data_IF_009181360441
#
_entry.id   IF_009181360441
#
_cell.length_a   1.000
_cell.length_b   1.000
_cell.length_c   1.000
_cell.angle_alpha   90.00
_cell.angle_beta   90.00
_cell.angle_gamma   90.00
#
_symmetry.space_group_name_H-M   'P 1'
#
loop_
_entity.id
_entity.type
_entity.pdbx_description
1 polymer ?
#
# COMPACT_ATOMS: atom_id res chain seq x y z
N UNK A 1 87.35 87.32 -27.74
CA UNK A 1 88.25 88.41 -27.78
C UNK A 1 90.00 88.00 -27.45
N UNK A 2 90.89 87.15 -28.11
CA UNK A 2 92.42 87.36 -27.98
C UNK A 2 92.84 87.90 -29.47
N UNK A 3 93.62 88.86 -29.43
CA UNK A 3 94.07 89.21 -31.00
C UNK A 3 95.31 88.53 -30.76
N UNK A 4 95.79 87.20 -31.67
CA UNK A 4 96.93 86.54 -31.99
C UNK A 4 97.73 87.58 -33.53
N UNK A 5 98.19 88.68 -33.03
CA UNK A 5 99.38 88.90 -34.02
C UNK A 5 100.11 87.96 -34.75
N UNK A 6 99.43 87.77 -35.71
CA UNK A 6 100.26 87.06 -36.57
C UNK A 6 101.53 88.01 -37.21
N UNK A 7 102.81 87.72 -36.46
CA UNK A 7 104.16 87.89 -36.91
C UNK A 7 104.05 87.68 -38.48
N UNK A 8 103.96 88.53 -39.50
CA UNK A 8 104.53 87.96 -41.02
C UNK A 8 105.68 87.51 -41.04
N UNK A 9 105.84 86.26 -41.14
CA UNK A 9 107.60 85.78 -41.21
C UNK A 9 107.49 85.98 -42.87
N UNK A 10 108.41 86.57 -43.59
CA UNK A 10 108.41 86.61 -44.89
C UNK A 10 108.63 85.31 -45.79
N UNK A 11 108.05 84.61 -46.38
CA UNK A 11 107.80 83.52 -46.90
C UNK A 11 108.95 82.75 -47.98
N UNK A 12 109.75 84.25 -48.58
CA UNK A 12 110.36 83.86 -50.06
C UNK A 12 111.48 83.12 -49.16
N UNK A 13 112.06 82.49 -50.07
CA UNK A 13 113.48 81.92 -49.94
C UNK A 13 114.77 83.07 -49.89
N UNK A 14 115.80 83.05 -49.35
CA UNK A 14 117.09 84.09 -49.39
C UNK A 14 117.36 84.68 -51.18
N UNK A 15 116.99 83.14 -52.03
CA UNK A 15 117.07 84.03 -53.75
C UNK A 15 115.89 84.70 -53.71
N UNK A 16 114.66 84.58 -53.74
CA UNK A 16 113.41 85.69 -53.86
C UNK A 16 113.07 86.85 -53.17
N UNK A 17 114.12 87.01 -51.90
CA UNK A 17 113.49 88.00 -50.66
C UNK A 17 114.95 89.12 -51.26
N UNK A 18 116.02 88.60 -51.76
CA UNK A 18 117.21 89.50 -52.53
C UNK A 18 116.98 89.98 -53.84
N UNK A 19 116.13 89.39 -54.80
CA UNK A 19 115.94 89.49 -55.99
C UNK A 19 115.35 91.06 -56.55
N UNK A 20 114.17 91.46 -55.56
CA UNK A 20 113.94 92.60 -55.79
C UNK A 20 113.23 92.83 -56.93
N UNK A 21 112.72 91.31 -57.72
CA UNK A 21 112.17 91.17 -59.06
C UNK A 21 110.39 91.08 -58.45
N UNK A 22 109.43 91.46 -59.33
CA UNK A 22 107.94 90.66 -59.03
C UNK A 22 108.12 89.20 -58.96
N UNK A 23 108.86 88.11 -59.50
CA UNK A 23 108.65 86.84 -59.72
C UNK A 23 109.40 86.20 -58.81
N UNK A 24 107.78 85.33 -58.61
CA UNK A 24 108.16 84.36 -57.39
C UNK A 24 108.90 83.03 -57.91
N UNK A 25 110.11 82.12 -57.44
CA UNK A 25 110.41 81.08 -57.73
C UNK A 25 109.38 79.83 -57.47
N UNK A 26 109.30 79.07 -58.40
CA UNK A 26 108.19 77.76 -58.37
C UNK A 26 108.36 76.81 -57.01
N UNK A 27 109.91 77.01 -56.09
CA UNK A 27 109.62 76.31 -54.86
C UNK A 27 109.12 77.40 -53.93
N UNK A 28 109.03 78.58 -53.82
CA UNK A 28 108.16 79.58 -53.22
C UNK A 28 106.84 79.30 -53.20
N UNK A 29 106.53 79.23 -54.44
CA UNK A 29 104.79 78.98 -54.90
C UNK A 29 104.61 78.03 -54.45
N UNK A 30 105.32 76.80 -54.04
CA UNK A 30 104.97 75.42 -54.40
C UNK A 30 104.83 75.19 -52.56
N UNK A 31 105.52 76.22 -51.76
CA UNK A 31 106.18 76.14 -50.58
C UNK A 31 104.76 76.54 -49.88
N UNK A 32 103.99 77.57 -50.70
CA UNK A 32 103.02 78.87 -50.31
C UNK A 32 101.79 77.37 -50.79
N UNK A 33 101.48 77.07 -51.37
CA UNK A 33 100.45 76.27 -51.98
C UNK A 33 101.02 74.60 -51.24
N UNK A 34 101.78 74.64 -50.83
CA UNK A 34 101.73 73.32 -49.67
C UNK A 34 101.24 73.66 -48.28
N UNK A 35 101.59 75.49 -47.93
CA UNK A 35 101.34 75.47 -46.63
C UNK A 35 99.57 75.67 -46.75
N UNK A 36 98.80 75.83 -47.68
CA UNK A 36 97.38 76.29 -48.13
C UNK A 36 97.35 74.63 -47.93
N UNK A 37 97.23 73.93 -48.07
CA UNK A 37 96.92 72.61 -48.61
C UNK A 37 97.14 71.91 -47.25
N UNK A 38 97.91 71.95 -46.71
CA UNK A 38 98.06 71.40 -45.14
C UNK A 38 97.27 72.54 -44.48
N UNK A 39 96.86 73.20 -44.48
CA UNK A 39 95.72 74.35 -43.76
C UNK A 39 94.78 73.70 -44.23
N UNK A 40 93.80 73.73 -45.56
CA UNK A 40 92.91 72.94 -46.16
C UNK A 40 92.99 71.20 -45.63
N UNK A 41 93.88 70.89 -45.53
CA UNK A 41 93.47 69.59 -44.88
C UNK A 41 93.22 69.33 -43.29
N UNK A 42 94.30 70.12 -42.56
CA UNK A 42 93.76 70.38 -41.11
C UNK A 42 92.37 70.53 -40.84
N UNK A 43 91.43 72.32 -41.61
CA UNK A 43 90.50 72.03 -41.66
C UNK A 43 89.64 71.43 -41.93
N UNK A 44 89.80 70.32 -43.23
CA UNK A 44 88.60 69.36 -43.79
C UNK A 44 88.61 68.51 -42.69
N UNK A 45 89.62 68.24 -41.94
CA UNK A 45 89.84 66.90 -40.88
C UNK A 45 89.23 67.32 -39.46
N UNK A 46 89.19 69.00 -39.27
CA UNK A 46 88.99 69.48 -37.96
C UNK A 46 87.05 69.54 -38.40
N UNK A 47 86.45 70.00 -39.56
CA UNK A 47 85.24 69.99 -39.88
C UNK A 47 84.68 68.79 -40.06
N UNK A 48 85.46 67.20 -40.88
CA UNK A 48 84.79 65.96 -40.61
C UNK A 48 85.01 65.37 -39.28
N UNK A 49 85.99 65.88 -38.05
CA UNK A 49 85.78 65.54 -36.83
C UNK A 49 84.08 66.04 -35.88
N UNK A 50 84.01 67.16 -36.51
CA UNK A 50 83.03 67.86 -36.27
C UNK A 50 81.53 67.75 -36.20
N UNK A 51 81.71 66.94 -37.73
CA UNK A 51 80.22 66.53 -37.92
C UNK A 51 80.52 65.23 -37.47
N UNK A 52 81.06 64.20 -37.60
CA UNK A 52 81.07 62.86 -36.68
C UNK A 52 80.63 63.05 -35.31
N UNK A 53 80.99 64.44 -34.73
CA UNK A 53 81.10 64.25 -33.43
C UNK A 53 79.37 65.09 -33.11
N UNK A 54 78.87 65.63 -34.41
CA UNK A 54 77.56 66.12 -34.20
C UNK A 54 76.30 64.38 -34.48
N UNK A 55 76.82 64.19 -35.50
CA UNK A 55 76.17 63.06 -35.96
C UNK A 55 76.36 62.39 -34.95
N UNK A 56 77.56 61.62 -34.15
CA UNK A 56 77.23 60.97 -32.98
C UNK A 56 76.01 61.36 -31.76
N UNK A 57 76.32 62.76 -31.29
CA UNK A 57 75.39 63.79 -30.77
C UNK A 57 73.66 63.42 -31.06
N UNK A 58 73.56 63.52 -32.27
CA UNK A 58 71.88 63.53 -32.37
C UNK A 58 71.63 62.10 -32.77
N UNK A 59 72.41 61.43 -33.04
CA UNK A 59 72.48 59.56 -32.70
C UNK A 59 71.44 59.26 -31.12
N UNK A 60 72.81 59.74 -30.59
CA UNK A 60 72.43 59.67 -28.65
C UNK A 60 70.92 60.12 -28.28
N UNK A 61 70.94 61.71 -28.88
CA UNK A 61 69.72 62.42 -28.65
C UNK A 61 68.48 61.64 -29.43
N UNK A 62 68.77 61.13 -30.49
CA UNK A 62 66.85 60.01 -31.14
C UNK A 62 67.10 58.70 -30.22
N UNK A 63 67.61 58.24 -29.67
CA UNK A 63 67.92 57.26 -28.98
C UNK A 63 66.92 57.53 -27.45
N UNK A 64 67.38 58.76 -27.17
CA UNK A 64 67.15 59.14 -25.24
C UNK A 64 65.71 59.90 -25.83
N UNK A 65 65.13 60.10 -27.01
CA UNK A 65 63.81 60.52 -27.39
C UNK A 65 62.80 59.90 -27.33
N UNK A 66 63.58 58.51 -28.28
CA UNK A 66 62.68 57.39 -28.06
C UNK A 66 62.41 56.31 -27.08
N UNK A 67 63.48 56.76 -26.05
CA UNK A 67 63.02 56.17 -24.64
C UNK A 67 62.67 56.49 -23.76
N UNK A 68 62.53 57.90 -24.08
CA UNK A 68 61.37 58.69 -23.17
C UNK A 68 59.75 58.28 -24.05
N UNK A 69 59.46 58.40 -25.27
CA UNK A 69 58.35 58.06 -25.76
C UNK A 69 57.93 56.94 -25.36
N UNK A 70 58.82 56.24 -25.05
CA UNK A 70 58.49 54.57 -25.11
C UNK A 70 58.12 54.38 -23.46
N UNK A 71 58.31 55.22 -22.76
CA UNK A 71 58.40 55.13 -21.01
C UNK A 71 56.93 55.85 -20.95
N UNK A 72 56.60 56.82 -21.88
CA UNK A 72 55.06 57.99 -21.32
C UNK A 72 54.02 56.71 -22.46
N UNK A 73 54.10 56.00 -23.27
CA UNK A 73 53.52 55.19 -23.87
C UNK A 73 52.99 53.96 -22.76
N UNK A 74 53.89 53.39 -22.58
CA UNK A 74 53.99 52.50 -21.30
C UNK A 74 53.18 52.74 -19.99
N UNK A 75 53.45 54.16 -19.79
CA UNK A 75 52.87 55.04 -18.48
C UNK A 75 51.26 55.09 -18.85
N UNK A 76 51.14 55.54 -20.22
CA UNK A 76 49.46 55.75 -20.64
C UNK A 76 49.03 54.22 -20.75
N UNK A 77 49.43 53.44 -21.28
CA UNK A 77 48.81 52.17 -20.99
C UNK A 77 48.63 51.50 -19.79
N UNK A 78 49.57 52.15 -18.95
CA UNK A 78 49.35 51.31 -17.60
C UNK A 78 47.68 52.05 -16.86
N UNK A 79 48.20 53.57 -16.98
CA UNK A 79 47.17 54.12 -16.23
C UNK A 79 45.41 53.65 -17.01
N UNK A 80 45.38 53.57 -18.48
CA UNK A 80 44.24 52.97 -18.49
C UNK A 80 43.88 51.86 -18.44
N UNK A 81 44.88 50.95 -18.08
CA UNK A 81 44.44 49.48 -17.37
C UNK A 81 43.66 49.78 -16.16
N UNK A 82 44.56 50.57 -15.46
CA UNK A 82 44.31 50.69 -13.88
C UNK A 82 43.18 51.71 -13.81
N UNK A 83 42.60 52.13 -14.27
CA UNK A 83 41.24 53.05 -14.39
C UNK A 83 40.39 52.17 -14.98
N UNK A 84 40.27 50.98 -15.51
CA UNK A 84 39.70 50.04 -16.76
C UNK A 84 39.61 48.93 -15.17
N UNK A 85 40.62 48.71 -14.25
CA UNK A 85 40.11 48.03 -13.27
C UNK A 85 39.57 48.42 -12.35
N UNK A 86 39.99 49.54 -12.12
CA UNK A 86 38.75 50.47 -11.36
C UNK A 86 37.36 50.64 -11.43
N UNK A 87 36.70 50.69 -12.67
CA UNK A 87 35.49 50.81 -13.54
C UNK A 87 34.89 49.29 -13.35
N UNK A 88 35.80 48.03 -13.39
CA UNK A 88 35.29 47.09 -13.27
C UNK A 88 35.23 46.55 -11.75
N UNK A 89 36.11 46.71 -11.15
CA UNK A 89 35.99 46.78 -9.73
C UNK A 89 34.79 47.40 -8.97
N UNK A 90 34.58 48.51 -9.58
CA UNK A 90 33.71 49.25 -8.73
C UNK A 90 31.61 48.57 -9.10
N UNK A 91 31.92 47.87 -10.66
CA UNK A 91 30.96 47.16 -11.14
C UNK A 91 30.67 46.10 -10.67
N UNK A 92 31.39 45.40 -9.50
CA UNK A 92 31.61 44.37 -9.41
C UNK A 92 30.76 44.05 -7.96
N UNK A 93 31.39 45.58 -7.24
CA UNK A 93 30.86 45.35 -5.86
C UNK A 93 29.50 46.13 -6.07
N UNK A 94 29.26 46.96 -6.90
CA UNK A 94 27.26 47.07 -7.36
C UNK A 94 26.77 45.70 -7.38
N UNK A 95 27.25 44.98 -8.07
CA UNK A 95 26.50 43.66 -8.74
C UNK A 95 26.14 42.91 -7.28
N UNK A 96 27.41 42.51 -6.41
CA UNK A 96 27.52 42.05 -5.57
C UNK A 96 26.50 42.41 -4.22
N UNK A 97 26.39 43.99 -4.44
CA UNK A 97 25.56 43.93 -2.98
C UNK A 97 23.74 44.02 -3.72
N UNK A 98 23.86 44.46 -5.00
CA UNK A 98 22.32 44.26 -5.33
C UNK A 98 21.84 42.63 -5.32
N UNK A 99 23.07 41.60 -5.62
CA UNK A 99 22.71 40.35 -5.21
C UNK A 99 22.52 39.60 -3.88
N UNK A 100 22.82 40.28 -3.04
CA UNK A 100 23.00 40.38 -1.37
C UNK A 100 21.67 40.75 -1.16
N UNK A 101 21.14 42.22 -1.39
CA UNK A 101 20.03 42.92 -1.41
C UNK A 101 18.32 41.52 -1.89
N UNK A 102 18.90 40.81 -3.03
CA UNK A 102 17.72 40.37 -3.61
C UNK A 102 17.52 38.63 -2.86
N UNK A 103 18.80 38.49 -2.39
CA UNK A 103 18.91 37.63 -1.72
C UNK A 103 18.07 37.23 -0.44
N UNK A 104 18.63 38.56 0.35
CA UNK A 104 17.83 38.87 1.63
C UNK A 104 15.81 38.80 1.37
N UNK A 105 15.61 39.63 0.57
CA UNK A 105 14.39 39.67 0.14
C UNK A 105 13.80 38.26 -0.53
N UNK A 106 14.23 37.49 -1.11
CA UNK A 106 13.75 36.23 -1.24
C UNK A 106 14.00 35.51 0.13
N UNK A 107 14.81 35.70 0.89
CA UNK A 107 14.30 34.72 1.92
C UNK A 107 13.49 35.31 3.26
N UNK A 108 13.39 36.28 3.13
CA UNK A 108 12.00 36.74 3.92
C UNK A 108 10.96 36.42 3.18
N UNK A 109 10.57 36.43 1.79
CA UNK A 109 9.22 35.58 1.22
C UNK A 109 9.13 34.53 1.33
N UNK A 110 10.73 33.84 1.31
CA UNK A 110 10.11 31.98 1.36
C UNK A 110 9.71 31.82 2.85
N UNK A 111 10.21 32.24 4.11
CA UNK A 111 9.66 32.70 5.41
C UNK A 111 8.24 32.67 5.62
N UNK A 112 7.94 33.77 4.69
CA UNK A 112 6.45 34.05 5.23
C UNK A 112 5.85 33.22 4.19
N UNK A 113 5.94 32.60 3.00
CA UNK A 113 5.30 31.16 2.48
C UNK A 113 5.24 29.97 3.50
N UNK A 114 6.78 29.61 3.88
CA UNK A 114 6.69 28.44 4.91
C UNK A 114 5.52 28.87 6.21
N UNK A 115 5.06 29.98 6.88
CA UNK A 115 4.48 30.15 7.50
C UNK A 115 2.93 29.91 7.51
N UNK A 116 3.07 30.12 6.02
CA UNK A 116 1.30 30.54 5.42
C UNK A 116 1.18 28.74 5.11
N UNK A 117 2.33 27.74 4.68
CA UNK A 117 2.02 26.60 4.56
C UNK A 117 1.98 25.96 5.78
N UNK A 118 2.34 25.98 7.03
CA UNK A 118 2.60 26.01 8.38
C UNK A 118 1.25 25.66 8.53
N UNK A 119 0.43 27.04 8.57
CA UNK A 119 -0.84 27.65 9.08
C UNK A 119 -2.27 26.81 7.92
N UNK A 120 -1.72 26.75 6.78
CA UNK A 120 -2.86 26.26 6.14
C UNK A 120 -2.96 24.54 6.29
N UNK A 121 -1.48 23.99 6.72
CA UNK A 121 -1.61 22.43 7.21
C UNK A 121 -2.07 22.18 8.36
N UNK A 122 -2.21 23.02 9.50
CA UNK A 122 -3.01 23.08 10.91
C UNK A 122 -4.13 23.24 10.68
N UNK A 123 -4.66 24.70 9.47
CA UNK A 123 -6.25 24.09 9.45
C UNK A 123 -6.97 22.96 8.73
N UNK A 124 -6.13 22.35 7.90
CA UNK A 124 -5.93 21.31 7.07
C UNK A 124 -6.80 20.02 8.36
N UNK A 125 -5.76 19.75 9.15
CA UNK A 125 -5.62 19.26 9.91
C UNK A 125 -6.71 19.06 10.78
N UNK A 126 -6.94 20.54 11.45
CA UNK A 126 -8.14 20.73 12.30
C UNK A 126 -9.70 20.17 11.21
N UNK A 127 -9.97 20.63 10.15
CA UNK A 127 -10.79 20.61 9.65
C UNK A 127 -11.19 18.46 9.54
N UNK A 128 -10.39 18.32 9.07
CA UNK A 128 -10.14 16.86 9.32
C UNK A 128 -10.84 16.32 10.76
N UNK A 129 -9.78 16.41 11.78
CA UNK A 129 -10.39 16.08 12.82
C UNK A 129 -11.58 16.75 13.26
N UNK A 130 -12.18 17.49 12.86
CA UNK A 130 -13.86 17.81 12.94
C UNK A 130 -14.58 16.79 12.25
N UNK A 131 -14.26 17.02 10.67
CA UNK A 131 -15.22 16.08 10.02
C UNK A 131 -15.30 14.55 10.20
N UNK A 132 -14.11 14.05 9.92
CA UNK A 132 -13.78 12.65 10.16
C UNK A 132 -14.74 12.02 10.85
N UNK A 133 -14.62 12.45 12.21
CA UNK A 133 -15.45 11.62 13.58
C UNK A 133 -16.50 12.13 13.29
N UNK A 134 -17.16 12.97 12.62
CA UNK A 134 -18.46 13.18 12.86
C UNK A 134 -19.40 12.31 11.71
N UNK A 135 -18.57 12.01 10.55
CA UNK A 135 -19.13 10.89 9.42
C UNK A 135 -19.07 9.81 9.67
N UNK A 136 -18.05 9.04 10.42
CA UNK A 136 -18.22 7.83 10.58
C UNK A 136 -19.19 7.55 11.53
N UNK A 137 -19.14 8.67 12.80
CA UNK A 137 -20.80 8.70 13.57
C UNK A 137 -21.77 8.65 12.84
N UNK A 138 -22.04 9.31 11.89
CA UNK A 138 -23.27 9.35 11.07
C UNK A 138 -23.65 8.21 10.29
N UNK A 139 -22.63 7.66 9.43
CA UNK A 139 -22.69 6.11 9.12
C UNK A 139 -22.80 5.24 9.57
N UNK A 140 -22.19 5.09 10.89
CA UNK A 140 -21.85 4.01 12.18
C UNK A 140 -23.76 3.88 12.61
N UNK A 141 -24.32 5.04 12.81
CA UNK A 141 -25.17 5.50 13.38
C UNK A 141 -26.51 4.80 12.22
N UNK A 142 -26.70 5.39 10.67
CA UNK A 142 -27.16 4.95 9.92
C UNK A 142 -27.05 3.31 9.92
N UNK A 143 -25.90 2.45 9.50
CA UNK A 143 -25.86 1.06 9.67
C UNK A 143 -26.37 0.16 10.85
N UNK A 144 -26.26 1.20 12.07
CA UNK A 144 -26.98 0.48 13.26
C UNK A 144 -28.68 0.28 13.32
N UNK A 145 -29.48 1.27 12.78
CA UNK A 145 -30.55 1.87 12.59
C UNK A 145 -31.49 0.61 11.32
N UNK A 146 -30.45 0.01 9.70
CA UNK A 146 -30.82 -0.67 9.14
C UNK A 146 -30.56 -1.86 9.87
N UNK A 147 -29.72 -2.43 10.23
CA UNK A 147 -29.00 -3.73 10.94
C UNK A 147 -30.20 -3.48 11.87
N UNK A 148 -30.43 -2.74 13.15
CA UNK A 148 -31.81 -3.14 14.02
C UNK A 148 -33.11 -3.63 13.21
N UNK A 149 -33.35 -2.95 12.22
CA UNK A 149 -34.43 -3.37 11.30
C UNK A 149 -34.36 -4.72 11.07
N UNK A 150 -33.54 -4.37 10.56
CA UNK A 150 -32.90 -6.24 9.50
C UNK A 150 -33.49 -7.15 10.85
N UNK A 151 -32.79 -6.94 11.78
CA UNK A 151 -32.73 -8.32 12.90
C UNK A 151 -34.08 -8.49 13.31
N UNK A 152 -34.86 -6.80 14.12
CA UNK A 152 -36.18 -6.95 14.31
C UNK A 152 -37.15 -8.24 13.38
N UNK A 153 -36.89 -7.70 11.81
CA UNK A 153 -38.26 -8.70 10.79
C UNK A 153 -37.88 -9.96 11.06
N UNK A 154 -35.99 -10.58 10.82
CA UNK A 154 -35.55 -11.46 11.12
C UNK A 154 -36.19 -12.47 12.55
N UNK A 155 -36.42 -11.52 13.26
CA UNK A 155 -36.85 -12.17 14.60
C UNK A 155 -38.14 -12.57 14.47
N UNK A 156 -38.97 -11.58 14.14
CA UNK A 156 -40.65 -11.87 13.68
C UNK A 156 -40.80 -13.26 13.18
N UNK A 157 -39.74 -13.28 11.66
CA UNK A 157 -40.36 -14.45 10.80
C UNK A 157 -39.69 -15.44 11.49
N UNK A 158 -38.62 -15.36 12.36
CA UNK A 158 -38.00 -16.98 13.04
C UNK A 158 -38.76 -17.50 13.98
N UNK A 159 -39.58 -16.63 15.07
CA UNK A 159 -40.97 -16.47 15.48
C UNK A 159 -42.34 -17.02 15.13
N UNK A 160 -42.52 -16.74 13.88
CA UNK A 160 -43.40 -18.05 13.12
C UNK A 160 -43.16 -19.04 12.56
N UNK A 161 -42.09 -19.20 12.31
CA UNK A 161 -41.42 -20.56 11.88
C UNK A 161 -40.91 -20.97 13.21
N UNK A 162 -40.57 -20.66 14.33
CA UNK A 162 -40.77 -21.77 14.97
C UNK A 162 -42.32 -22.29 16.01
N UNK A 163 -42.79 -21.56 15.75
CA UNK A 163 -44.53 -21.94 15.55
C UNK A 163 -44.75 -23.12 14.93
N UNK A 164 -44.05 -23.09 13.71
CA UNK A 164 -44.31 -24.06 12.66
C UNK A 164 -43.59 -25.45 12.80
N UNK A 165 -42.90 -25.14 13.41
CA UNK A 165 -41.40 -26.28 14.21
C UNK A 165 -41.35 -26.31 15.31
N UNK A 166 -42.13 -26.21 16.47
CA UNK A 166 -41.43 -26.27 17.62
C UNK A 166 -40.74 -27.45 18.06
N UNK A 167 -39.57 -26.72 18.12
CA UNK A 167 -38.77 -27.74 18.87
C UNK A 167 -38.53 -28.05 20.57
N UNK A 168 -38.42 -29.69 21.22
CA UNK A 168 -38.41 -29.28 22.33
C UNK A 168 -37.47 -30.44 22.77
N UNK A 169 -36.78 -30.66 23.82
CA UNK A 169 -36.01 -31.48 24.63
C UNK A 169 -37.16 -31.95 25.39
N UNK A 170 -37.27 -33.44 25.20
CA UNK A 170 -38.15 -33.99 26.34
C UNK A 170 -37.68 -35.33 27.08
N UNK A 171 -37.76 -35.38 28.46
CA UNK A 171 -37.46 -36.17 29.22
C UNK A 171 -38.41 -37.80 29.39
N UNK A 172 -38.10 -38.63 28.47
CA UNK A 172 -38.78 -39.74 28.77
C UNK A 172 -39.27 -40.48 30.23
N UNK A 173 -39.21 -39.88 30.42
CA UNK A 173 -39.61 -40.29 32.35
C UNK A 173 -40.97 -41.70 32.41
N UNK A 174 -40.40 -42.68 31.84
CA UNK A 174 -41.41 -43.83 31.94
C UNK A 174 -40.51 -45.28 31.84
N UNK A 175 -40.80 -46.08 33.11
CA UNK A 175 -40.38 -46.97 33.18
C UNK A 175 -40.83 -48.18 32.08
N UNK A 176 -39.54 -48.38 31.33
CA UNK A 176 -39.55 -49.58 30.64
C UNK A 176 -38.41 -50.54 30.89
N UNK A 177 -38.54 -51.39 31.20
CA UNK A 177 -37.51 -52.48 31.30
C UNK A 177 -36.38 -52.74 30.25
N UNK A 178 -36.10 -51.53 28.66
CA UNK A 178 -35.28 -51.90 27.96
C UNK A 178 -34.42 -50.56 28.21
N UNK A 179 -33.17 -50.60 28.28
CA UNK A 179 -31.97 -49.54 28.80
C UNK A 179 -31.92 -48.58 28.02
N UNK A 180 -33.22 -48.05 27.48
CA UNK A 180 -33.05 -46.80 26.33
C UNK A 180 -33.77 -45.41 26.97
N UNK A 181 -33.49 -45.80 28.25
CA UNK A 181 -34.12 -43.99 29.05
C UNK A 181 -33.26 -43.02 28.76
N UNK A 182 -32.95 -41.90 28.48
CA UNK A 182 -32.74 -40.75 28.20
C UNK A 182 -33.55 -39.55 27.35
N UNK A 183 -32.94 -38.31 27.22
CA UNK A 183 -33.38 -37.06 26.70
C UNK A 183 -33.25 -37.24 24.83
N UNK A 184 -34.68 -37.34 25.03
CA UNK A 184 -34.54 -36.92 23.02
C UNK A 184 -35.03 -35.02 22.49
N UNK A 185 -33.74 -35.03 21.16
CA UNK A 185 -34.82 -34.05 20.97
C UNK A 185 -35.65 -34.30 19.96
N UNK A 186 -36.95 -32.91 19.99
CA UNK A 186 -38.02 -33.70 19.26
C UNK A 186 -38.37 -32.31 18.20
N UNK A 187 -38.86 -32.20 17.19
CA UNK A 187 -39.35 -31.45 16.31
C UNK A 187 -40.48 -32.10 15.99
N UNK A 188 -41.74 -31.30 15.86
CA UNK A 188 -43.12 -31.49 15.65
C UNK A 188 -43.30 -32.38 16.27
N UNK A 189 -43.40 -32.98 17.59
CA UNK A 189 -43.39 -34.34 18.36
C UNK A 189 -42.63 -35.60 17.61
N UNK A 190 -41.78 -35.57 17.10
CA UNK A 190 -41.09 -36.08 16.24
C UNK A 190 -39.52 -36.42 16.70
N UNK A 191 -39.19 -37.41 17.45
CA UNK A 191 -38.10 -37.58 17.64
C UNK A 191 -36.52 -37.86 16.56
N UNK A 192 -35.74 -36.87 16.96
CA UNK A 192 -34.73 -36.72 16.17
C UNK A 192 -33.41 -37.48 16.86
N UNK A 193 -32.87 -38.42 16.13
CA UNK A 193 -31.50 -39.32 16.15
C UNK A 193 -30.46 -38.87 16.96
N UNK A 194 -30.23 -39.91 18.14
CA UNK A 194 -29.06 -39.97 19.00
C UNK A 194 -27.82 -40.31 17.97
N UNK A 195 -26.78 -39.07 18.26
CA UNK A 195 -25.58 -39.58 17.62
C UNK A 195 -25.81 -39.54 16.00
N UNK A 196 -25.12 -40.39 15.63
CA UNK A 196 -25.33 -41.19 14.11
C UNK A 196 -26.23 -42.20 13.73
N UNK A 197 -26.52 -42.73 15.16
CA UNK A 197 -27.40 -43.98 15.16
C UNK A 197 -29.04 -44.15 14.79
N UNK A 198 -29.01 -44.45 13.17
CA UNK A 198 -30.76 -44.14 12.97
C UNK A 198 -31.36 -45.66 13.70
N UNK A 199 -31.08 -46.58 14.49
CA UNK A 199 -31.62 -47.41 15.76
C UNK A 199 -32.03 -46.65 16.77
N UNK A 200 -31.72 -45.80 16.78
CA UNK A 200 -32.17 -44.55 18.45
C UNK A 200 -33.57 -44.46 17.83
N UNK A 201 -34.51 -44.04 16.89
CA UNK A 201 -35.32 -43.61 16.81
C UNK A 201 -36.58 -44.81 15.84
N UNK A 202 -37.53 -44.96 16.35
CA UNK A 202 -38.62 -46.10 15.06
C UNK A 202 -38.63 -44.80 13.17
N UNK A 203 -38.09 -46.27 12.86
CA UNK A 203 -37.72 -45.86 11.60
C UNK A 203 -39.04 -44.23 10.46
N UNK A 204 -40.28 -44.70 10.81
CA UNK A 204 -41.45 -43.82 10.08
C UNK A 204 -40.90 -42.14 10.87
N UNK A 205 -40.50 -42.46 12.53
CA UNK A 205 -40.58 -41.13 13.12
C UNK A 205 -39.43 -40.27 12.80
N UNK A 206 -38.35 -41.28 12.25
CA UNK A 206 -36.92 -40.83 11.75
C UNK A 206 -37.01 -40.02 10.35
N UNK A 207 -37.33 -40.71 9.99
CA UNK A 207 -37.81 -39.90 8.33
C UNK A 207 -38.47 -39.01 8.74
N UNK A 208 -39.31 -38.61 9.31
CA UNK A 208 -40.87 -37.32 9.57
C UNK A 208 -39.61 -36.19 10.21
N UNK A 209 -38.97 -36.95 11.19
CA UNK A 209 -38.20 -35.83 11.90
C UNK A 209 -36.86 -35.12 10.83
N UNK A 210 -36.33 -35.88 10.73
CA UNK A 210 -35.25 -35.41 9.47
C UNK A 210 -35.94 -34.65 8.98
N UNK A 211 -36.66 -35.25 7.99
CA UNK A 211 -37.72 -34.37 6.55
C UNK A 211 -37.44 -33.11 7.18
N UNK A 212 -38.97 -32.47 8.38
CA UNK A 212 -38.88 -31.41 8.84
C UNK A 212 -37.57 -30.90 9.52
N UNK A 213 -36.62 -31.49 10.27
CA UNK A 213 -35.30 -30.49 10.38
C UNK A 213 -34.69 -30.25 8.61
N UNK A 214 -35.07 -30.76 7.87
CA UNK A 214 -34.44 -29.94 6.30
C UNK A 214 -35.68 -29.02 6.23
N UNK A 215 -36.39 -28.99 6.05
CA UNK A 215 -37.41 -27.87 5.77
C UNK A 215 -37.43 -27.11 6.96
N UNK A 216 -37.10 -27.25 8.57
CA UNK A 216 -36.67 -25.68 9.11
C UNK A 216 -35.15 -25.21 8.51
N UNK A 217 -34.76 -26.13 8.57
CA UNK A 217 -33.10 -25.73 7.98
C UNK A 217 -32.62 -24.84 6.58
N UNK A 218 -33.69 -24.88 5.51
CA UNK A 218 -33.80 -24.21 4.59
C UNK A 218 -33.92 -23.07 4.86
N UNK A 219 -35.73 -23.18 5.40
CA UNK A 219 -36.52 -21.85 5.77
C UNK A 219 -35.54 -20.62 6.64
N UNK A 220 -34.91 -21.29 8.00
CA UNK A 220 -33.39 -20.69 8.55
C UNK A 220 -32.61 -19.81 7.67
N UNK A 221 -31.81 -20.49 7.10
CA UNK A 221 -30.64 -20.47 6.26
C UNK A 221 -31.26 -19.19 5.37
N UNK A 222 -32.12 -19.13 4.92
CA UNK A 222 -32.98 -18.45 3.36
C UNK A 222 -33.58 -16.54 4.38
N UNK A 223 -33.82 -16.98 5.47
CA UNK A 223 -34.10 -15.71 6.52
C UNK A 223 -32.99 -14.86 6.90
N UNK A 224 -32.10 -15.63 7.67
CA UNK A 224 -30.92 -15.63 8.02
C UNK A 224 -29.83 -15.11 7.14
N UNK A 225 -29.44 -15.76 6.27
CA UNK A 225 -28.76 -15.30 5.05
C UNK A 225 -27.56 -15.98 5.64
N UNK A 226 -27.53 -17.66 5.91
CA UNK A 226 -26.74 -18.16 6.95
C UNK A 226 -26.26 -19.34 5.95
N UNK A 227 -25.15 -19.64 5.94
CA UNK A 227 -24.20 -20.50 5.31
C UNK A 227 -24.73 -21.72 5.34
N UNK A 228 -25.03 -22.47 4.47
CA UNK A 228 -25.31 -23.77 4.45
C UNK A 228 -24.81 -25.03 3.99
N UNK A 229 -23.94 -26.22 4.40
CA UNK A 229 -23.16 -26.98 3.82
C UNK A 229 -24.07 -27.71 2.63
N UNK A 230 -25.64 -28.13 2.94
CA UNK A 230 -26.33 -29.11 2.58
C UNK A 230 -27.42 -28.07 1.37
N UNK A 231 -27.57 -29.09 0.34
CA UNK A 231 -29.10 -29.03 -0.26
C UNK A 231 -29.48 -29.85 -0.04
N UNK A 232 -30.73 -29.29 -0.34
CA UNK A 232 -31.89 -31.09 0.25
C UNK A 232 -33.00 -30.96 -1.23
N UNK A 233 -33.47 -32.38 -1.30
CA UNK A 233 -34.59 -32.74 -2.17
C UNK A 233 -35.65 -32.67 -0.89
N UNK A 234 -36.52 -31.59 -0.54
CA UNK A 234 -37.70 -32.06 0.61
C UNK A 234 -38.42 -33.02 -0.30
N UNK A 235 -38.95 -33.75 0.60
CA UNK A 235 -39.96 -34.72 -0.22
C UNK A 235 -40.82 -35.41 1.41
N UNK A 236 -41.20 -34.04 2.76
CA UNK A 236 -41.63 -34.80 3.50
C UNK A 236 -40.29 -35.80 4.60
N UNK A 237 -41.14 -37.31 4.86
CA UNK A 237 -40.47 -38.35 4.85
C UNK A 237 -39.72 -39.44 4.25
N UNK A 238 -39.51 -38.43 2.93
CA UNK A 238 -39.04 -38.98 1.83
C UNK A 238 -37.99 -38.12 1.21
N UNK A 239 -37.17 -37.23 1.97
CA UNK A 239 -36.31 -36.15 2.01
C UNK A 239 -34.76 -36.87 1.32
N UNK A 240 -34.17 -35.77 0.93
CA UNK A 240 -32.85 -36.27 0.36
C UNK A 240 -32.03 -35.26 0.44
N UNK A 241 -30.60 -35.58 1.14
CA UNK A 241 -29.47 -34.26 1.27
C UNK A 241 -28.12 -34.85 0.42
N UNK A 242 -28.02 -33.87 -0.47
CA UNK A 242 -26.18 -33.85 -0.78
C UNK A 242 -25.25 -32.73 -0.32
N UNK A 243 -24.23 -32.70 -0.50
CA UNK A 243 -22.85 -32.06 -0.40
C UNK A 243 -22.88 -31.03 -1.54
N UNK A 244 -22.99 -30.05 -1.63
CA UNK A 244 -22.42 -29.19 -3.24
C UNK A 244 -20.66 -29.03 -3.21
N UNK A 245 -20.58 -30.00 -4.94
CA UNK A 245 -19.65 -30.05 -5.08
C UNK A 245 -18.67 -28.72 -5.58
N UNK A 246 -19.37 -27.74 -6.38
CA UNK A 246 -18.96 -26.21 -6.30
C UNK A 246 -20.63 -25.53 -5.79
N UNK A 247 -19.69 -23.96 -5.88
CA UNK A 247 -20.33 -22.70 -5.34
C UNK A 247 -21.41 -22.63 -6.44
N UNK A 248 -21.26 -22.89 -7.90
CA UNK A 248 -22.35 -22.62 -8.42
C UNK A 248 -23.00 -23.52 -8.94
N UNK A 249 -22.93 -24.47 -9.03
CA UNK A 249 -23.95 -26.12 -8.82
C UNK A 249 -24.74 -26.51 -7.63
N UNK A 250 -25.54 -26.07 -7.90
CA UNK A 250 -26.85 -26.68 -6.81
C UNK A 250 -27.19 -28.33 -7.24
N UNK A 251 -26.93 -28.57 -8.02
CA UNK A 251 -27.55 -30.03 -8.40
C UNK A 251 -26.48 -30.85 -8.07
N UNK A 252 -26.84 -32.24 -7.45
CA UNK A 252 -25.74 -33.20 -7.09
C UNK A 252 -25.04 -33.91 -8.31
N UNK A 253 -23.90 -34.24 -8.56
CA UNK A 253 -23.02 -34.74 -9.54
C UNK A 253 -23.19 -36.12 -10.07
N UNK A 254 -23.81 -36.70 -9.07
CA UNK A 254 -24.85 -38.22 -9.45
C UNK A 254 -25.48 -38.56 -8.63
N UNK A 255 -26.33 -39.44 -8.98
CA UNK A 255 -27.43 -40.16 -7.37
C UNK A 255 -26.84 -40.60 -6.73
N UNK A 256 -25.33 -41.36 -6.79
CA UNK A 256 -24.77 -41.37 -5.71
C UNK A 256 -24.59 -40.80 -4.26
N UNK A 257 -23.93 -39.02 -4.90
CA UNK A 257 -24.19 -38.23 -3.87
C UNK A 257 -24.83 -37.96 -3.21
N UNK A 258 -26.64 -38.18 -3.60
CA UNK A 258 -27.48 -38.14 -2.75
C UNK A 258 -28.06 -38.96 -1.45
N UNK A 259 -27.86 -38.25 -0.33
CA UNK A 259 -28.28 -39.10 0.68
C UNK A 259 -29.67 -39.42 1.35
N UNK A 260 -30.41 -40.54 1.17
CA UNK A 260 -31.80 -40.43 1.50
C UNK A 260 -31.31 -40.44 3.54
N UNK A 261 -32.51 -39.57 3.91
CA UNK A 261 -33.07 -39.28 5.30
C UNK A 261 -34.19 -40.78 5.67
N UNK A 262 -33.70 -41.43 5.12
CA UNK A 262 -35.35 -42.39 5.43
C UNK A 262 -34.39 -44.05 4.94
N UNK A 263 -34.80 -45.19 5.43
CA UNK A 263 -35.02 -46.16 4.80
C UNK A 263 -36.02 -46.66 4.00
N UNK A 264 -35.65 -46.59 2.63
CA UNK A 264 -36.42 -47.04 1.78
C UNK A 264 -37.24 -48.52 2.12
N UNK A 265 -38.70 -48.32 2.01
CA UNK A 265 -39.39 -49.31 2.24
C UNK A 265 -39.00 -50.57 1.12
N UNK A 266 -38.86 -52.19 1.28
CA UNK A 266 -38.99 -53.21 0.65
C UNK A 266 -40.23 -53.09 -0.01
N UNK A 267 -40.07 -52.51 -1.37
CA UNK A 267 -41.01 -52.98 -2.66
C UNK A 267 -40.99 -54.14 -3.00
N UNK A 268 -41.66 -55.02 -2.43
CA UNK A 268 -42.16 -56.62 -2.86
C UNK A 268 -42.73 -56.03 -4.31
N UNK A 269 -41.75 -56.26 -4.81
CA UNK A 269 -42.41 -56.04 -6.65
C UNK A 269 -40.74 -56.58 -6.95
N UNK A 270 -40.69 -57.75 -7.12
CA UNK A 270 -40.10 -58.62 -7.97
C UNK A 270 -40.64 -59.07 -8.95
N UNK A 271 -40.49 -58.29 -9.92
CA UNK A 271 -41.02 -58.52 -11.61
C UNK A 271 -39.72 -58.02 -12.18
N UNK A 272 -38.65 -59.16 -12.38
CA UNK A 272 -38.06 -59.27 -13.53
C UNK A 272 -38.20 -58.20 -14.96
N UNK A 273 -37.74 -57.27 -15.07
CA UNK A 273 -37.95 -56.34 -16.11
C UNK A 273 -37.16 -55.68 -16.69
N UNK A 274 -36.03 -55.19 -17.48
CA UNK A 274 -35.08 -54.31 -18.30
C UNK A 274 -36.31 -52.83 -18.37
N UNK A 275 -35.90 -52.21 -17.22
CA UNK A 275 -36.59 -50.56 -18.05
C UNK A 275 -35.40 -49.81 -17.70
N UNK A 276 -34.54 -49.52 -18.58
CA UNK A 276 -34.40 -48.18 -18.58
C UNK A 276 -34.77 -46.91 -18.41
N UNK A 277 -35.02 -46.25 -17.55
CA UNK A 277 -35.62 -44.53 -17.21
C UNK A 277 -34.53 -44.09 -17.93
N UNK A 278 -34.24 -43.79 -19.31
CA UNK A 278 -33.86 -42.60 -20.04
C UNK A 278 -34.29 -41.28 -19.70
N UNK A 279 -33.73 -39.92 -19.51
CA UNK A 279 -34.07 -39.03 -19.88
C UNK A 279 -35.29 -38.09 -20.38
N UNK A 280 -36.39 -37.85 -19.44
CA UNK A 280 -36.99 -36.90 -19.64
C UNK A 280 -38.04 -36.46 -18.96
N UNK A 281 -37.53 -35.36 -17.99
CA UNK A 281 -39.21 -34.55 -17.82
C UNK A 281 -38.40 -33.35 -16.65
N UNK A 282 -38.21 -32.23 -17.36
CA UNK A 282 -38.22 -30.96 -16.68
C UNK A 282 -39.80 -30.59 -16.59
N UNK A 283 -40.34 -30.54 -15.22
CA UNK A 283 -40.85 -29.70 -14.58
C UNK A 283 -41.37 -29.45 -13.38
N UNK A 284 -41.43 -28.36 -12.49
CA UNK A 284 -42.54 -27.89 -11.89
C UNK A 284 -42.78 -28.13 -10.60
N UNK A 285 -42.30 -27.39 -9.53
CA UNK A 285 -43.77 -27.83 -8.16
C UNK A 285 -44.93 -28.05 -8.16
N UNK A 286 -45.46 -29.38 -7.82
CA UNK A 286 -46.17 -30.20 -7.68
C UNK A 286 -47.07 -31.05 -6.95
N UNK A 287 -47.12 -30.46 -5.68
CA UNK A 287 -47.98 -31.11 -4.48
C UNK A 287 -48.85 -32.49 -4.57
N UNK A 288 -48.15 -33.30 -4.29
CA UNK A 288 -48.77 -34.85 -4.58
C UNK A 288 -49.58 -35.02 -3.25
N UNK A 289 -51.01 -35.07 -3.36
CA UNK A 289 -51.75 -35.20 -2.44
C UNK A 289 -51.22 -36.98 -2.26
N UNK A 290 -51.59 -37.55 -1.09
CA UNK A 290 -51.46 -38.62 -0.60
C UNK A 290 -52.95 -39.24 -0.01
N UNK A 291 -53.47 -39.90 -1.68
CA UNK A 291 -54.76 -41.22 -1.38
C UNK A 291 -54.23 -41.94 0.00
N UNK A 292 -54.84 -41.84 1.28
CA UNK A 292 -55.56 -42.67 2.37
C UNK A 292 -56.05 -44.29 2.10
N UNK A 293 -54.47 -45.10 1.83
CA UNK A 293 -55.43 -46.58 1.68
C UNK A 293 -55.08 -47.17 3.10
N UNK A 294 -55.85 -48.27 3.45
CA UNK A 294 -56.05 -48.62 4.69
C UNK A 294 -54.83 -49.75 5.39
N UNK A 295 -54.69 -48.98 6.45
CA UNK A 295 -53.31 -49.98 7.78
C UNK A 295 -54.41 -51.02 7.70
N UNK A 296 -53.45 -52.31 7.78
CA UNK A 296 -53.67 -53.57 8.62
C UNK A 296 -52.42 -53.04 9.64
N UNK A 297 -53.49 -53.35 11.45
CA UNK A 297 -52.64 -53.90 12.06
C UNK A 297 -51.70 -55.10 12.86
N UNK A 298 -50.44 -54.73 12.70
CA UNK A 298 -49.53 -55.70 13.24
C UNK A 298 -48.85 -54.89 14.24
N UNK A 299 -49.08 -55.63 15.74
CA UNK A 299 -48.27 -55.06 16.70
C UNK A 299 -46.96 -55.36 16.95
N UNK A 300 -45.80 -54.60 16.73
CA UNK A 300 -44.59 -55.34 16.66
C UNK A 300 -44.50 -55.00 18.22
N UNK A 301 -43.84 -55.08 19.18
CA UNK A 301 -42.80 -55.41 20.33
C UNK A 301 -42.39 -56.38 19.34
N UNK A 302 -41.06 -55.75 19.27
CA UNK A 302 -39.56 -56.68 18.77
C UNK A 302 -38.81 -56.21 19.21
N UNK A 303 -37.88 -55.68 20.38
CA UNK A 303 -36.47 -55.18 20.12
C UNK A 303 -35.99 -56.01 19.21
N UNK A 304 -35.77 -55.38 18.01
CA UNK A 304 -34.44 -56.28 17.18
C UNK A 304 -33.04 -55.18 17.18
N UNK A 305 -32.16 -55.75 18.26
CA UNK A 305 -30.68 -55.57 18.13
C UNK A 305 -30.04 -56.21 16.51
N UNK A 306 -30.06 -55.03 15.48
CA UNK A 306 -29.33 -55.60 14.23
C UNK A 306 -27.97 -55.98 14.54
N UNK A 307 -28.15 -57.34 13.82
CA UNK A 307 -27.31 -58.24 14.12
C UNK A 307 -26.10 -57.88 12.02
N UNK A 308 -25.30 -57.54 12.33
CA UNK A 308 -24.69 -56.73 11.09
C UNK A 308 -24.00 -58.24 10.80
N UNK A 309 -24.09 -59.17 11.19
CA UNK A 309 -23.66 -60.56 10.64
C UNK A 309 -24.60 -61.31 9.40
N UNK A 310 -26.01 -60.64 9.65
CA UNK A 310 -26.84 -61.55 8.82
C UNK A 310 -27.97 -60.44 7.77
N UNK A 311 -27.19 -59.14 7.65
CA UNK A 311 -27.70 -58.41 7.00
C UNK A 311 -27.79 -58.21 5.06
N UNK A 312 -28.30 -58.04 4.56
CA UNK A 312 -27.92 -58.39 3.48
C UNK A 312 -27.25 -57.59 2.93
N UNK A 313 -26.40 -57.07 1.84
CA UNK A 313 -25.36 -56.25 1.16
C UNK A 313 -25.95 -54.94 0.98
N UNK A 314 -27.29 -55.29 0.35
CA UNK A 314 -27.77 -53.98 0.52
C UNK A 314 -28.98 -52.77 1.32
N UNK A 315 -29.09 -53.71 2.35
CA UNK A 315 -29.16 -53.48 3.72
C UNK A 315 -28.31 -52.28 4.47
N UNK A 316 -26.97 -52.97 4.44
CA UNK A 316 -25.93 -52.35 5.23
C UNK A 316 -25.54 -50.72 4.45
N UNK A 317 -25.58 -51.02 2.90
CA UNK A 317 -25.10 -49.79 2.13
C UNK A 317 -25.91 -48.91 2.44
N UNK A 318 -27.58 -49.15 2.57
CA UNK A 318 -28.18 -47.94 2.59
C UNK A 318 -28.42 -47.58 4.16
N UNK A 319 -28.26 -48.42 4.85
CA UNK A 319 -27.96 -47.60 6.59
C UNK A 319 -26.40 -46.87 6.71
N UNK A 320 -25.39 -47.19 5.66
CA UNK A 320 -24.04 -46.58 5.86
C UNK A 320 -24.51 -44.87 5.16
N UNK A 321 -25.32 -44.78 3.83
CA UNK A 321 -25.80 -43.66 3.24
C UNK A 321 -26.87 -42.76 4.31
N UNK A 322 -27.83 -43.54 5.07
CA UNK A 322 -28.20 -42.79 6.19
C UNK A 322 -27.80 -42.14 7.12
N UNK A 323 -26.28 -42.28 7.46
CA UNK A 323 -25.70 -42.75 8.30
C UNK A 323 -25.24 -41.42 8.06
N UNK A 324 -24.38 -41.10 7.03
CA UNK A 324 -23.95 -40.58 5.97
C UNK A 324 -24.90 -38.80 5.85
N UNK A 325 -25.78 -39.51 5.18
CA UNK A 325 -26.97 -38.09 5.51
C UNK A 325 -27.06 -37.58 7.03
N UNK A 326 -27.69 -37.97 7.98
CA UNK A 326 -27.46 -37.82 9.25
C UNK A 326 -26.60 -36.81 9.49
N UNK A 327 -25.38 -37.21 9.53
CA UNK A 327 -23.64 -36.63 9.65
C UNK A 327 -23.61 -35.17 8.73
N UNK A 328 -24.24 -35.14 7.31
CA UNK A 328 -24.12 -33.81 6.76
C UNK A 328 -25.32 -32.86 7.48
N UNK A 329 -26.29 -33.22 7.60
CA UNK A 329 -27.32 -32.93 8.57
C UNK A 329 -27.11 -31.77 9.63
N UNK A 330 -26.43 -32.66 10.46
CA UNK A 330 -26.04 -32.29 11.74
C UNK A 330 -24.92 -31.50 11.40
N UNK A 331 -24.18 -31.83 10.90
CA UNK A 331 -22.70 -30.85 10.03
C UNK A 331 -23.15 -29.16 9.82
N UNK A 332 -24.60 -29.45 8.87
CA UNK A 332 -25.34 -28.38 8.05
C UNK A 332 -25.66 -27.29 9.39
N UNK A 333 -26.37 -28.10 10.05
CA UNK A 333 -27.10 -27.31 11.10
C UNK A 333 -25.99 -26.60 12.42
N UNK A 334 -25.15 -27.49 12.57
CA UNK A 334 -23.79 -27.13 13.46
C UNK A 334 -22.89 -25.71 12.88
N UNK A 335 -23.11 -25.84 11.34
CA UNK A 335 -22.34 -24.87 10.33
C UNK A 335 -23.35 -23.27 10.62
N UNK A 336 -24.39 -23.63 10.43
CA UNK A 336 -25.64 -22.22 10.80
C UNK A 336 -25.46 -21.99 11.90
N UNK A 337 -26.12 -23.11 13.21
CA UNK A 337 -25.85 -22.86 14.61
C UNK A 337 -24.57 -21.77 15.04
N UNK A 338 -23.18 -21.98 15.14
CA UNK A 338 -22.16 -21.52 14.83
C UNK A 338 -21.97 -20.25 14.16
N UNK A 339 -22.19 -20.05 13.02
CA UNK A 339 -22.34 -18.74 12.27
C UNK A 339 -23.21 -17.97 13.05
N UNK A 340 -24.86 -17.89 13.28
CA UNK A 340 -25.17 -17.26 13.73
C UNK A 340 -24.69 -16.69 15.30
N UNK A 341 -24.06 -17.66 16.14
CA UNK A 341 -24.19 -17.45 17.22
C UNK A 341 -22.76 -16.44 17.18
N UNK A 342 -21.48 -16.41 16.28
CA UNK A 342 -20.78 -15.45 16.35
C UNK A 342 -21.16 -14.18 15.48
N UNK A 343 -21.66 -14.15 14.55
CA UNK A 343 -22.80 -12.97 14.11
C UNK A 343 -23.40 -11.93 15.31
N UNK A 344 -23.91 -12.68 16.26
CA UNK A 344 -24.67 -12.31 17.63
C UNK A 344 -23.23 -11.57 18.77
N UNK A 345 -22.55 -12.08 18.78
CA UNK A 345 -21.08 -12.28 19.59
C UNK A 345 -21.88 -13.34 20.94
N UNK A 346 -21.98 -14.16 20.88
CA UNK A 346 -22.84 -14.88 22.21
C UNK A 346 -22.10 -16.70 21.55
N UNK A 347 -21.68 -16.96 22.95
CA UNK A 347 -20.54 -18.62 22.93
C UNK A 347 -21.55 -19.54 22.65
N UNK A 348 -21.70 -20.45 21.67
CA UNK A 348 -21.73 -21.79 21.69
C UNK A 348 -22.39 -22.18 22.62
N UNK A 349 -23.33 -22.82 23.35
CA UNK A 349 -23.14 -23.84 24.72
C UNK A 349 -22.38 -25.34 24.59
N UNK A 350 -21.42 -25.60 24.92
CA UNK A 350 -20.52 -26.78 25.19
C UNK A 350 -21.58 -27.74 25.50
N UNK A 351 -21.76 -27.70 26.46
CA UNK A 351 -23.08 -29.17 26.99
C UNK A 351 -24.03 -29.22 26.03
N UNK A 352 -24.83 -28.60 24.86
CA UNK A 352 -25.74 -28.78 24.45
C UNK A 352 -25.64 -29.62 23.12
N UNK A 353 -26.53 -30.90 22.81
CA UNK A 353 -26.49 -31.38 21.54
C UNK A 353 -26.63 -30.29 20.49
N UNK A 354 -26.35 -31.26 19.66
CA UNK A 354 -26.26 -30.46 18.14
C UNK A 354 -27.76 -29.73 17.83
N UNK A 355 -28.82 -30.68 17.67
CA UNK A 355 -30.09 -30.30 17.58
C UNK A 355 -30.74 -28.71 18.84
N UNK A 356 -30.39 -29.21 20.16
CA UNK A 356 -30.59 -28.35 21.28
C UNK A 356 -29.76 -27.02 20.92
N UNK A 357 -28.68 -26.95 20.66
CA UNK A 357 -27.79 -25.81 20.29
C UNK A 357 -28.57 -24.92 19.39
N UNK A 358 -29.21 -25.65 18.24
CA UNK A 358 -29.79 -25.04 17.13
C UNK A 358 -31.33 -24.53 17.65
N UNK A 359 -32.08 -25.18 18.28
CA UNK A 359 -33.20 -24.93 18.84
C UNK A 359 -33.50 -23.66 19.85
N UNK A 360 -31.99 -23.55 20.75
CA UNK A 360 -31.80 -22.73 21.57
C UNK A 360 -31.78 -21.15 21.13
N UNK A 361 -30.69 -21.45 20.48
CA UNK A 361 -30.29 -20.31 18.79
C UNK A 361 -31.65 -19.79 18.02
N UNK A 362 -32.77 -20.51 17.64
CA UNK A 362 -33.98 -19.54 17.32
C UNK A 362 -34.35 -19.22 18.13
N UNK A 363 -34.51 -19.97 19.51
CA UNK A 363 -35.37 -19.56 21.10
C UNK A 363 -34.52 -18.02 20.86
N UNK A 364 -33.55 -17.64 21.02
CA UNK A 364 -32.56 -16.38 20.83
C UNK A 364 -33.09 -15.34 19.85
N UNK A 365 -33.40 -15.58 18.84
CA UNK A 365 -33.39 -15.20 17.77
C UNK A 365 -35.20 -14.75 17.00
N UNK A 366 -35.81 -15.37 17.78
CA UNK A 366 -37.39 -15.44 17.96
C UNK A 366 -37.60 -14.49 18.94
N UNK A 367 -36.45 -14.47 20.77
CA UNK A 367 -36.90 -13.11 21.32
C UNK A 367 -36.02 -12.14 20.89
N UNK A 368 -37.49 -10.80 20.63
CA UNK A 368 -36.90 -9.40 19.90
C UNK A 368 -35.93 -8.66 21.24
N UNK A 369 -36.16 -9.66 22.50
CA UNK A 369 -35.64 -8.56 23.62
C UNK A 369 -34.32 -9.43 23.61
N UNK A 370 -33.59 -10.78 23.35
CA UNK A 370 -32.10 -11.25 23.49
C UNK A 370 -31.60 -10.90 22.31
N UNK A 371 -32.33 -10.55 21.13
CA UNK A 371 -31.68 -10.09 20.02
C UNK A 371 -31.16 -8.41 20.07
N UNK A 372 -31.93 -8.06 20.76
CA UNK A 372 -31.68 -6.29 21.06
C UNK A 372 -30.36 -6.77 22.00
N UNK A 373 -30.51 -7.31 23.14
CA UNK A 373 -29.80 -7.57 24.23
C UNK A 373 -28.18 -7.66 23.52
N UNK A 374 -27.59 -8.74 22.53
CA UNK A 374 -26.86 -9.16 22.07
C UNK A 374 -26.32 -8.18 20.68
N UNK A 375 -27.06 -7.30 20.35
CA UNK A 375 -26.85 -6.21 19.35
C UNK A 375 -26.19 -5.18 19.93
N UNK A 376 -26.91 -4.80 21.27
CA UNK A 376 -26.21 -4.05 22.23
C UNK A 376 -24.75 -4.15 22.92
N UNK A 377 -24.67 -5.25 23.51
CA UNK A 377 -23.25 -5.74 23.69
C UNK A 377 -22.08 -5.71 22.13
N UNK A 378 -22.65 -6.49 20.71
CA UNK A 378 -22.01 -5.85 20.07
C UNK A 378 -21.15 -4.85 19.60
N UNK A 379 -22.17 -3.75 19.80
CA UNK A 379 -21.90 -2.43 19.84
C UNK A 379 -21.23 -1.71 21.20
N UNK A 380 -21.35 -2.32 22.03
CA UNK A 380 -20.65 -1.71 23.48
C UNK A 380 -19.04 -2.65 22.58
N UNK A 381 -18.80 -3.41 22.72
CA UNK A 381 -17.52 -4.30 21.93
C UNK A 381 -16.87 -3.05 20.65
N UNK A 382 -17.54 -2.87 20.01
CA UNK A 382 -16.77 -1.93 18.63
C UNK A 382 -16.61 -0.94 19.23
N UNK A 383 -17.04 -0.76 20.48
CA UNK A 383 -16.58 1.09 21.17
C UNK A 383 -15.14 1.04 21.31
N UNK A 384 -14.83 0.11 21.99
CA UNK A 384 -13.47 -0.31 22.38
C UNK A 384 -12.67 -0.55 21.47
N UNK A 385 -12.98 -1.33 20.51
CA UNK A 385 -11.82 -1.15 19.13
C UNK A 385 -11.34 0.34 18.62
N UNK A 386 -12.77 1.11 18.67
CA UNK A 386 -12.32 2.26 17.72
C UNK A 386 -11.57 3.15 18.82
N UNK A 387 -11.35 2.95 20.31
CA UNK A 387 -10.49 3.75 20.62
C UNK A 387 -9.23 3.13 20.75
N UNK A 388 -8.80 1.97 20.17
CA UNK A 388 -7.38 1.46 19.78
C UNK A 388 -7.50 1.82 18.04
N UNK A 389 -7.84 2.38 17.67
CA UNK A 389 -8.09 3.02 16.08
C UNK A 389 -7.01 4.02 15.69
N UNK A 390 -6.76 4.85 16.68
CA UNK A 390 -6.31 5.93 16.21
C UNK A 390 -4.53 5.60 16.45
N UNK A 391 -4.31 4.59 17.83
CA UNK A 391 -3.24 3.79 18.14
C UNK A 391 -2.55 3.47 16.83
N UNK A 392 -3.14 2.47 16.18
CA UNK A 392 -2.90 1.53 15.45
C UNK A 392 -2.91 2.34 13.85
N UNK A 393 -3.49 3.17 13.23
CA UNK A 393 -3.18 4.47 12.57
C UNK A 393 -2.12 5.43 12.42
N UNK A 394 -1.66 5.50 14.09
CA UNK A 394 -0.77 6.24 13.92
C UNK A 394 0.20 5.48 14.34
N UNK A 395 0.23 3.84 14.34
CA UNK A 395 1.33 2.69 13.92
C UNK A 395 2.02 2.84 12.81
N UNK A 396 0.73 2.58 12.35
CA UNK A 396 0.81 2.42 10.33
C UNK A 396 1.04 4.00 10.09
N UNK A 397 1.03 4.93 10.30
CA UNK A 397 1.47 5.77 9.86
C UNK A 397 2.76 6.25 10.01
N UNK A 398 3.76 5.84 11.27
CA UNK A 398 4.59 5.79 12.28
C UNK A 398 6.08 4.85 11.52
N UNK A 399 5.14 3.21 10.99
CA UNK A 399 5.80 2.73 10.03
C UNK A 399 6.00 3.40 8.56
N UNK A 400 5.17 3.86 8.06
CA UNK A 400 4.94 4.52 6.91
C UNK A 400 6.24 5.78 6.57
N UNK A 401 6.27 6.46 7.64
CA UNK A 401 7.56 7.55 7.86
C UNK A 401 8.38 7.30 7.97
N UNK A 402 8.71 5.87 8.70
CA UNK A 402 9.64 5.48 9.31
C UNK A 402 10.40 4.64 7.94
N UNK A 403 9.61 3.73 6.87
CA UNK A 403 9.92 3.19 5.60
C UNK A 403 10.28 4.44 5.04
N UNK A 404 9.68 5.64 4.66
CA UNK A 404 9.89 7.25 3.71
C UNK A 404 10.89 7.41 4.10
N UNK A 405 11.46 7.71 5.17
CA UNK A 405 12.67 8.14 5.80
C UNK A 405 13.87 7.02 5.41
N UNK A 406 13.83 5.90 5.37
CA UNK A 406 14.90 4.78 4.73
C UNK A 406 15.36 4.96 3.32
N UNK A 407 14.17 5.46 2.57
CA UNK A 407 14.82 5.75 1.24
C UNK A 407 15.58 6.75 0.25
N UNK A 408 15.63 7.70 1.54
CA UNK A 408 16.27 8.74 1.35
C UNK A 408 17.42 8.66 1.48
N UNK A 409 18.22 7.80 2.94
CA UNK A 409 19.60 7.88 3.24
C UNK A 409 19.87 6.68 2.96
N UNK A 410 19.80 5.85 1.98
CA UNK A 410 20.78 4.23 1.16
C UNK A 410 22.45 4.98 1.01
N UNK A 411 23.20 5.55 1.98
CA UNK A 411 24.32 6.11 1.62
C UNK A 411 25.38 6.79 2.96
N UNK A 412 25.17 5.99 3.70
CA UNK A 412 25.93 5.80 5.09
C UNK A 412 25.17 4.73 6.09
N UNK A 413 26.16 4.67 7.09
CA UNK A 413 25.03 3.82 8.30
C UNK A 413 25.40 2.14 7.94
N UNK A 414 26.40 1.58 7.99
CA UNK A 414 27.23 0.08 8.57
C UNK A 414 27.20 -0.03 9.57
N UNK A 415 27.03 0.84 10.46
CA UNK A 415 27.39 0.43 12.16
C UNK A 415 26.19 0.66 12.66
N UNK A 416 25.01 0.01 12.62
CA UNK A 416 24.21 0.39 14.02
C UNK A 416 23.55 -1.31 14.26
N UNK A 417 23.82 -2.33 13.78
CA UNK A 417 23.13 -3.35 14.62
C UNK A 417 23.82 -4.22 15.84
N UNK A 418 24.03 -3.16 16.64
CA UNK A 418 24.55 -3.39 18.15
C UNK A 418 23.33 -3.12 19.01
N UNK A 419 22.38 -2.55 19.08
CA UNK A 419 21.09 -2.39 20.71
C UNK A 419 20.01 -2.53 20.14
N UNK A 420 19.80 -3.59 19.58
CA UNK A 420 18.45 -4.46 19.75
C UNK A 420 17.96 -5.63 20.66
N UNK A 421 18.59 -5.48 21.79
CA UNK A 421 18.16 -6.26 22.92
C UNK A 421 17.88 -6.26 23.92
N UNK A 422 17.06 -4.88 24.14
CA UNK A 422 16.61 -3.98 25.38
C UNK A 422 14.55 -3.74 25.33
N UNK A 423 14.42 -4.24 24.55
CA UNK A 423 12.94 -4.08 24.46
C UNK A 423 11.70 -5.23 23.52
N UNK A 424 12.25 -6.79 24.48
CA UNK A 424 11.67 -7.73 24.56
C UNK A 424 11.09 -7.86 25.83
N UNK A 425 10.99 -7.31 26.85
CA UNK A 425 10.69 -6.95 28.23
C UNK A 425 9.18 -6.72 28.66
N UNK A 426 8.19 -6.34 28.12
CA UNK A 426 7.08 -5.69 28.46
C UNK A 426 5.84 -5.73 27.90
N UNK A 427 5.19 -6.74 27.80
CA UNK A 427 3.94 -7.48 27.24
C UNK A 427 3.84 -8.90 27.48
N UNK A 428 4.44 -9.32 28.65
CA UNK A 428 3.12 -10.34 29.19
C UNK A 428 3.18 -9.88 30.49
N UNK A 429 2.42 -9.51 31.07
CA UNK A 429 0.99 -9.34 32.44
C UNK A 429 0.48 -8.02 32.74
N UNK A 430 -0.77 -8.55 32.45
CA UNK A 430 -1.70 -7.84 33.01
C UNK A 430 -3.12 -8.23 32.66
#
# INVERSE_FOLDING_TARGET
MKSNTMTRKTSSCAICENSNLASICAGCVNYRLNEYNTSLKSLKSRRDSLYLRLSEVLVAKGKADDQLSWRVLQNEKLARLREKLRRNKEQLLQGKAKIEKMSYDLKLKYGLLESAQCTLEGNRVEQLEKFYPNLICTQNLGHMAITSERLHKQSVVIKQICKLFPQRRVNTDGERKDGSSGEYDQICNARLPRGLDPHSVPLIELAASLGYMVQLLNLVVQNLAAPALHNSGFAGSCSRIWQRDSYWDTRPSSRSNEYPLFIPRQNYCSTSGENSWSDRSSSNFGVASMESERKPRLDSSGSSSFNYSSASPHSVETHMDLQKGISLLKKSVACVTAYCYNSLCLDVPSEASTFEAFAKLLATLSSSKEVRSAFSLKMASSRYIFSLFPHLIFNLFIIILLCANHEEHSASFSNFWSTSEVLNGYFLTK
#
